data_IF_982396058011
#
_entry.id   IF_982396058011
#
_cell.length_a   1.000
_cell.length_b   1.000
_cell.length_c   1.000
_cell.angle_alpha   90.00
_cell.angle_beta   90.00
_cell.angle_gamma   90.00
#
_symmetry.space_group_name_H-M   'P 1'
#
loop_
_entity.id
_entity.type
_entity.pdbx_description
1 polymer ?
#
# COMPACT_ATOMS: atom_id res chain seq x y z
N UNK A 1 29.51 0.77 -42.55
CA UNK A 1 29.93 1.05 -41.36
C UNK A 1 29.05 1.96 -40.38
N UNK A 2 28.07 2.65 -40.96
CA UNK A 2 26.96 3.82 -40.34
C UNK A 2 25.88 3.07 -39.84
N UNK A 3 25.48 1.47 -40.73
CA UNK A 3 24.39 1.02 -40.19
C UNK A 3 24.97 0.14 -39.19
N UNK A 4 25.43 -0.55 -38.65
CA UNK A 4 25.85 -1.44 -37.96
C UNK A 4 26.17 -0.32 -36.41
N UNK A 5 26.59 0.78 -36.57
CA UNK A 5 26.62 2.06 -35.29
C UNK A 5 24.90 2.69 -35.13
N UNK A 6 24.21 2.61 -36.23
CA UNK A 6 22.76 3.06 -35.94
C UNK A 6 21.94 1.62 -35.07
N UNK A 7 22.41 0.31 -35.04
CA UNK A 7 21.88 -0.72 -34.96
C UNK A 7 22.42 -0.51 -33.64
N UNK A 8 23.68 -0.43 -32.78
CA UNK A 8 24.10 -0.05 -31.76
C UNK A 8 23.46 0.42 -30.90
N UNK A 9 22.98 1.58 -31.22
CA UNK A 9 22.41 2.93 -30.71
C UNK A 9 20.66 2.71 -30.23
N UNK A 10 20.59 1.61 -30.98
CA UNK A 10 19.02 1.29 -30.82
C UNK A 10 18.97 0.20 -29.73
N UNK A 11 20.25 -0.66 -29.54
CA UNK A 11 19.77 -1.66 -28.68
C UNK A 11 20.48 -1.05 -27.47
N UNK A 12 21.40 0.09 -27.47
CA UNK A 12 21.50 1.38 -26.05
C UNK A 12 20.25 1.65 -25.63
N UNK A 13 19.38 2.09 -26.29
CA UNK A 13 18.31 3.07 -25.91
C UNK A 13 17.22 1.76 -25.16
N UNK A 14 17.01 0.43 -25.81
CA UNK A 14 16.36 -0.33 -24.99
C UNK A 14 16.35 -0.65 -24.04
N UNK A 15 17.88 -0.79 -23.36
CA UNK A 15 18.41 -1.71 -22.10
C UNK A 15 18.35 -0.18 -21.13
N UNK A 16 17.70 0.78 -21.54
CA UNK A 16 17.97 2.05 -20.59
C UNK A 16 16.34 1.92 -19.65
N UNK A 17 15.36 1.29 -20.58
CA UNK A 17 13.84 1.07 -20.15
C UNK A 17 13.90 -0.10 -19.36
N UNK A 18 14.72 -0.80 -18.74
CA UNK A 18 14.29 -1.47 -17.60
C UNK A 18 14.02 -0.30 -16.23
N UNK A 19 12.38 -0.18 -16.69
CA UNK A 19 12.08 0.80 -15.57
C UNK A 19 11.79 -0.38 -14.44
N UNK A 20 12.85 0.25 -13.04
CA UNK A 20 12.65 -0.37 -11.92
C UNK A 20 10.93 0.33 -11.27
N UNK A 21 10.53 -0.29 -11.85
CA UNK A 21 9.02 -0.77 -11.07
C UNK A 21 9.44 -2.15 -9.70
N UNK A 22 9.39 -1.06 -8.25
CA UNK A 22 9.23 -2.50 -6.95
C UNK A 22 8.13 -3.25 -7.78
N UNK A 23 8.31 -4.75 -7.37
CA UNK A 23 7.30 -5.64 -7.84
C UNK A 23 6.56 -5.81 -6.19
N UNK A 24 5.83 -5.63 -5.90
CA UNK A 24 5.45 -6.21 -4.55
C UNK A 24 4.40 -6.84 -4.93
N UNK A 25 4.04 -8.15 -4.18
CA UNK A 25 3.41 -9.23 -4.34
C UNK A 25 3.38 -10.08 -3.12
N UNK A 26 1.74 -10.42 -2.60
CA UNK A 26 1.52 -10.89 -1.35
C UNK A 26 1.13 -12.50 -1.97
N UNK A 27 1.67 -13.45 -1.07
CA UNK A 27 1.81 -14.55 -1.81
C UNK A 27 2.17 -15.63 -0.18
N UNK A 28 0.66 -16.63 0.01
CA UNK A 28 1.39 -17.41 0.95
C UNK A 28 1.00 -16.80 2.59
N UNK A 29 0.92 -16.04 2.63
CA UNK A 29 -0.06 -15.03 3.96
C UNK A 29 1.83 -14.38 4.05
N UNK A 30 2.26 -13.83 2.69
CA UNK A 30 3.54 -13.15 2.98
C UNK A 30 3.86 -11.80 2.01
N UNK A 31 4.49 -10.64 2.34
CA UNK A 31 4.60 -9.48 1.56
C UNK A 31 5.98 -9.54 1.32
N UNK A 32 6.06 -9.60 -0.53
CA UNK A 32 7.51 -10.10 -0.86
C UNK A 32 7.63 -8.09 -1.99
N UNK A 33 8.54 -7.55 -1.05
CA UNK A 33 9.13 -6.56 -2.48
C UNK A 33 10.20 -7.10 -3.15
N UNK A 34 10.17 -7.44 -4.47
CA UNK A 34 11.26 -7.88 -5.46
C UNK A 34 12.08 -8.97 -5.02
N UNK A 35 11.00 -10.10 -4.61
CA UNK A 35 11.06 -11.38 -4.21
C UNK A 35 11.31 -11.71 -2.77
N UNK A 36 11.93 -10.35 -1.54
CA UNK A 36 12.36 -10.65 -0.63
C UNK A 36 11.05 -10.50 0.56
N UNK A 37 10.69 -11.12 1.05
CA UNK A 37 9.62 -11.13 2.37
C UNK A 37 9.96 -10.07 3.67
N UNK A 38 9.25 -8.90 3.35
CA UNK A 38 9.45 -7.42 4.40
C UNK A 38 8.01 -7.72 5.68
N UNK A 39 7.15 -8.20 5.05
CA UNK A 39 6.38 -8.76 6.37
C UNK A 39 5.27 -9.64 5.79
N UNK A 40 4.82 -10.15 7.23
CA UNK A 40 3.53 -11.34 7.10
C UNK A 40 2.24 -10.75 6.41
N UNK A 41 1.40 -11.00 5.60
CA UNK A 41 -0.10 -10.76 5.87
C UNK A 41 -1.30 -11.48 6.38
N UNK A 42 -2.30 -11.09 6.78
CA UNK A 42 -3.51 -12.27 7.28
C UNK A 42 -4.63 -11.00 6.50
N UNK A 43 -5.36 -12.05 5.56
CA UNK A 43 -6.67 -11.27 5.60
C UNK A 43 -7.66 -11.79 6.75
N UNK A 44 -8.50 -11.14 7.76
CA UNK A 44 -9.03 -11.66 8.94
C UNK A 44 -10.51 -11.75 8.37
N UNK A 45 -10.49 -11.09 7.34
CA UNK A 45 -12.33 -11.34 6.60
C UNK A 45 -12.64 -10.70 5.75
N UNK A 46 -13.54 -10.17 5.29
CA UNK A 46 -13.77 -9.26 4.10
C UNK A 46 -13.14 -8.12 3.59
N UNK A 47 -13.54 -7.11 5.04
CA UNK A 47 -13.41 -5.86 5.07
C UNK A 47 -12.06 -5.51 5.73
N UNK A 48 -11.38 -6.49 6.67
CA UNK A 48 -10.43 -6.14 7.21
C UNK A 48 -8.78 -7.25 7.07
N UNK A 49 -8.00 -6.53 6.89
CA UNK A 49 -6.44 -7.26 6.67
C UNK A 49 -5.10 -6.55 7.42
N UNK A 50 -4.69 -7.47 7.80
CA UNK A 50 -3.29 -7.18 8.92
C UNK A 50 -2.09 -7.63 8.22
N UNK A 51 -1.26 -6.52 8.82
CA UNK A 51 0.35 -6.41 8.27
C UNK A 51 1.39 -6.94 9.65
N UNK A 52 2.03 -7.72 9.58
CA UNK A 52 3.18 -8.12 10.86
C UNK A 52 4.37 -7.73 10.29
N UNK A 53 5.28 -7.24 11.36
CA UNK A 53 6.83 -6.93 10.92
C UNK A 53 7.41 -8.46 10.76
N UNK A 54 8.24 -8.44 10.41
CA UNK A 54 9.07 -9.59 10.17
C UNK A 54 10.36 -9.98 11.68
N UNK A 55 10.16 -8.81 12.11
CA UNK A 55 11.50 -8.44 13.23
C UNK A 55 11.27 -9.11 14.46
N UNK A 56 9.57 -8.87 15.08
CA UNK A 56 9.11 -9.21 15.97
C UNK A 56 7.61 -9.89 16.15
N UNK A 57 6.90 -9.79 15.28
CA UNK A 57 5.93 -10.38 15.13
C UNK A 57 4.66 -9.47 15.21
N UNK A 58 4.82 -8.18 15.29
CA UNK A 58 4.07 -7.20 16.06
C UNK A 58 3.28 -6.63 14.30
N UNK A 59 1.69 -6.75 14.91
CA UNK A 59 0.89 -6.13 13.70
C UNK A 59 0.86 -4.65 13.98
N UNK A 60 1.84 -4.31 12.63
CA UNK A 60 1.85 -2.75 12.66
C UNK A 60 0.84 -2.26 11.50
N UNK A 61 0.38 -2.52 10.85
CA UNK A 61 -1.19 -1.92 10.16
C UNK A 61 -1.94 -2.79 10.06
N UNK A 62 -3.03 -2.02 9.92
CA UNK A 62 -4.68 -2.85 9.95
C UNK A 62 -5.34 -1.78 8.71
N UNK A 63 -5.69 -2.57 7.98
CA UNK A 63 -6.31 -1.82 6.68
C UNK A 63 -8.15 -2.52 7.10
N UNK A 64 -9.08 -1.64 7.45
CA UNK A 64 -10.38 -1.31 7.32
C UNK A 64 -11.25 -1.04 6.20
N UNK A 65 -11.76 -2.04 5.67
CA UNK A 65 -13.20 -1.35 4.69
C UNK A 65 -13.97 -0.86 5.57
N UNK A 66 -14.94 0.40 4.83
CA UNK A 66 -16.34 0.73 6.03
C UNK A 66 -16.76 1.30 4.55
N UNK A 67 -18.33 0.96 4.68
CA UNK A 67 -19.39 0.76 3.65
C UNK A 67 -20.40 2.03 4.60
N UNK A 68 -20.27 2.72 5.01
CA UNK A 68 -20.23 3.99 5.71
C UNK A 68 -21.98 3.76 6.64
N UNK A 69 -22.15 2.48 6.82
CA UNK A 69 -23.16 1.78 7.21
C UNK A 69 -24.39 2.01 6.10
N UNK A 70 -24.09 2.11 4.98
CA UNK A 70 -24.74 2.83 3.75
C UNK A 70 -24.51 1.95 2.51
N UNK A 71 -24.71 0.46 2.81
CA UNK A 71 -24.15 -0.67 2.03
C UNK A 71 -24.93 -0.44 0.49
N UNK A 72 -26.13 0.47 -0.02
CA UNK A 72 -26.63 0.61 -1.10
C UNK A 72 -25.55 2.12 -1.89
N UNK A 73 -24.66 2.68 -1.30
CA UNK A 73 -24.16 3.80 -1.48
C UNK A 73 -22.48 3.60 -1.37
N UNK A 74 -22.04 3.28 -2.76
CA UNK A 74 -20.35 2.57 -2.44
C UNK A 74 -19.66 4.14 -2.33
N UNK A 75 -20.21 5.00 -3.21
CA UNK A 75 -19.63 6.50 -2.89
C UNK A 75 -18.96 7.33 -1.84
N UNK A 76 -19.91 6.99 -0.92
CA UNK A 76 -19.27 7.58 0.93
C UNK A 76 -18.67 6.33 1.24
N UNK A 77 -18.43 5.17 0.74
CA UNK A 77 -17.17 3.98 1.31
C UNK A 77 -16.00 4.37 1.77
N UNK A 78 -15.04 4.03 2.36
CA UNK A 78 -13.46 4.43 3.05
C UNK A 78 -13.32 3.91 3.65
N UNK A 79 -11.77 3.69 3.36
CA UNK A 79 -10.84 2.88 4.06
C UNK A 79 -10.22 3.72 5.63
N UNK A 80 -9.67 2.76 6.50
CA UNK A 80 -9.09 3.04 7.75
C UNK A 80 -7.74 2.72 7.67
N UNK A 81 -6.61 2.96 7.96
CA UNK A 81 -5.16 2.42 7.97
C UNK A 81 -5.09 2.71 9.43
N UNK A 82 -4.99 2.12 10.41
CA UNK A 82 -4.44 1.81 11.81
C UNK A 82 -2.94 1.50 11.79
N UNK A 83 -2.05 2.41 11.75
CA UNK A 83 -0.49 2.37 12.02
C UNK A 83 -0.75 1.91 13.13
N UNK A 84 0.17 0.77 14.16
CA UNK A 84 -0.99 0.89 15.37
C UNK A 84 0.54 0.56 16.39
N UNK A 85 1.85 0.80 16.03
CA UNK A 85 3.05 0.96 16.62
C UNK A 85 3.02 2.20 16.89
N UNK A 86 2.86 3.39 15.57
CA UNK A 86 2.72 4.84 16.01
C UNK A 86 1.82 5.05 16.52
N UNK A 87 0.56 4.68 17.02
CA UNK A 87 -1.10 4.79 16.98
C UNK A 87 -1.48 5.88 16.26
N UNK A 88 -1.49 5.69 15.23
CA UNK A 88 -2.07 6.66 14.26
C UNK A 88 -3.14 6.32 13.65
N UNK A 89 -4.11 7.05 13.20
CA UNK A 89 -5.25 6.69 12.76
C UNK A 89 -5.44 7.35 11.26
N UNK A 90 -5.64 6.93 10.04
CA UNK A 90 -5.82 7.68 8.70
C UNK A 90 -7.07 7.06 8.08
N UNK A 91 -7.76 7.95 7.70
CA UNK A 91 -9.60 7.73 7.24
C UNK A 91 -8.97 8.28 5.46
N UNK A 92 -9.57 7.59 4.94
CA UNK A 92 -9.35 8.04 3.14
C UNK A 92 -10.28 7.61 2.46
N UNK A 93 -10.94 8.31 1.27
CA UNK A 93 -12.34 7.74 0.43
C UNK A 93 -10.72 7.34 -1.02
N UNK A 94 -9.93 7.95 -0.80
CA UNK A 94 -9.06 7.64 -2.10
C UNK A 94 -9.18 6.49 -2.55
N UNK A 95 -9.81 5.39 -2.69
CA UNK A 95 -9.93 4.13 -3.37
C UNK A 95 -9.12 4.34 -4.54
N UNK A 96 -9.19 5.24 -5.44
CA UNK A 96 -8.02 5.34 -6.84
C UNK A 96 -6.99 5.18 -6.57
N UNK A 97 -6.15 4.75 -5.40
CA UNK A 97 -4.65 4.31 -4.72
C UNK A 97 -4.46 2.85 -4.16
N UNK A 98 -5.84 2.54 -4.15
CA UNK A 98 -5.89 1.53 -3.52
C UNK A 98 -7.22 0.94 -4.18
N UNK A 99 -7.01 -0.20 -5.34
CA UNK A 99 -8.19 -1.22 -5.84
C UNK A 99 -9.46 -1.62 -5.53
N UNK A 100 -10.20 -0.70 -5.93
CA UNK A 100 -11.86 -0.41 -5.41
C UNK A 100 -12.88 -1.49 -4.72
N UNK A 101 -12.20 -2.70 -4.76
CA UNK A 101 -13.08 -3.59 -3.96
C UNK A 101 -12.49 -3.84 -2.58
N UNK A 102 -13.13 -3.78 -1.49
CA UNK A 102 -12.27 -4.10 0.23
C UNK A 102 -11.17 -4.36 -0.01
N UNK A 103 -10.93 -5.58 0.64
CA UNK A 103 -9.35 -6.06 1.04
C UNK A 103 -8.86 -6.98 0.13
N UNK A 104 -9.05 -6.92 -1.17
CA UNK A 104 -8.27 -7.79 -2.27
C UNK A 104 -6.67 -7.84 -2.17
N UNK A 105 -6.67 -8.64 -2.76
CA UNK A 105 -5.00 -9.11 -2.51
C UNK A 105 -4.12 -8.13 -3.58
N UNK A 106 -4.79 -7.69 -4.48
CA UNK A 106 -4.31 -6.76 -5.63
C UNK A 106 -4.13 -5.24 -4.78
N UNK A 107 -5.63 -5.05 -4.17
CA UNK A 107 -5.61 -3.73 -3.09
C UNK A 107 -4.44 -3.58 -2.00
N UNK A 108 -4.29 -4.15 -1.41
CA UNK A 108 -3.29 -5.16 -0.43
C UNK A 108 -1.85 -4.83 -1.01
N UNK A 109 -1.76 -5.68 -1.96
CA UNK A 109 -0.09 -5.07 -2.80
C UNK A 109 -0.29 -3.57 -3.24
N UNK A 110 -1.17 -2.96 -3.85
CA UNK A 110 -1.18 -1.64 -4.07
C UNK A 110 -0.89 -0.53 -3.10
N UNK A 111 -2.01 -1.05 -1.86
CA UNK A 111 -1.60 -0.13 -0.75
C UNK A 111 0.06 -0.37 0.10
N UNK A 112 0.43 -1.70 -0.07
CA UNK A 112 1.77 -1.82 0.44
C UNK A 112 2.74 -0.81 -0.71
N UNK A 113 2.51 -0.92 -1.85
CA UNK A 113 3.26 -0.17 -3.06
C UNK A 113 3.11 1.36 -2.30
N UNK A 114 2.33 1.88 -2.35
CA UNK A 114 1.58 3.42 -1.94
C UNK A 114 2.40 3.59 -1.04
N UNK A 115 2.65 3.03 0.39
CA UNK A 115 3.24 3.07 1.30
C UNK A 115 4.52 3.02 1.41
N UNK A 116 5.32 2.05 0.50
CA UNK A 116 6.71 2.13 0.45
C UNK A 116 7.32 3.51 -0.37
N UNK A 117 6.32 4.08 -1.69
CA UNK A 117 5.94 4.85 -2.80
C UNK A 117 6.36 6.47 -1.43
N UNK A 118 5.66 6.66 -0.33
CA UNK A 118 5.69 7.55 0.36
C UNK A 118 6.50 7.09 1.77
N UNK A 119 7.51 6.61 1.45
CA UNK A 119 8.59 6.28 2.47
C UNK A 119 7.59 5.87 4.08
N UNK A 120 6.55 5.61 3.96
CA UNK A 120 6.11 5.16 5.18
C UNK A 120 6.49 3.61 5.82
N UNK A 121 6.56 2.89 4.58
CA UNK A 121 7.28 1.62 4.79
C UNK A 121 9.04 1.53 4.58
N UNK A 122 9.64 1.34 4.83
CA UNK A 122 10.69 0.95 4.11
C UNK A 122 11.14 -0.28 3.55
N UNK A 123 12.02 -0.67 2.67
CA UNK A 123 12.14 -1.66 1.66
C UNK A 123 12.61 -2.77 3.34
N UNK A 124 12.74 -2.71 4.48
CA UNK A 124 13.02 -3.87 5.20
C UNK A 124 11.65 -4.30 6.18
N UNK A 125 10.84 -3.71 5.96
CA UNK A 125 9.49 -3.71 6.17
C UNK A 125 9.15 -3.05 7.69
N UNK A 126 9.92 -1.63 8.14
CA UNK A 126 9.93 -0.66 9.21
C UNK A 126 9.34 0.09 8.83
N UNK A 127 8.26 0.83 9.76
CA UNK A 127 7.39 1.86 9.54
C UNK A 127 8.57 3.02 10.14
N UNK A 128 8.40 4.39 9.51
CA UNK A 128 9.02 5.46 9.33
C UNK A 128 8.17 6.55 9.92
N UNK A 129 8.21 6.71 11.76
CA UNK A 129 7.24 7.71 12.20
C UNK A 129 7.10 8.21 11.41
N UNK A 130 7.97 9.72 11.39
CA UNK A 130 8.19 10.78 11.10
C UNK A 130 7.14 11.24 9.61
N UNK A 131 7.19 9.81 8.80
CA UNK A 131 6.42 9.61 7.48
C UNK A 131 5.64 9.32 7.87
N UNK A 132 5.41 8.27 8.97
CA UNK A 132 3.42 8.32 9.18
C UNK A 132 2.82 9.40 10.12
N UNK A 133 3.51 10.38 10.44
CA UNK A 133 2.64 11.97 10.80
C UNK A 133 2.91 12.12 9.35
N UNK A 134 3.67 12.59 8.27
CA UNK A 134 3.58 13.34 7.22
C UNK A 134 2.01 12.92 6.90
N UNK A 135 2.32 11.03 6.17
CA UNK A 135 1.35 10.68 5.97
C UNK A 135 -0.21 10.89 6.39
N UNK A 136 -0.06 10.75 7.41
CA UNK A 136 -1.40 11.47 7.94
C UNK A 136 -2.16 12.77 7.87
N UNK A 137 -1.17 13.67 7.61
CA UNK A 137 -1.24 14.64 7.52
C UNK A 137 -1.69 15.29 5.88
N UNK A 138 -1.46 14.60 5.12
CA UNK A 138 -1.81 14.55 3.46
C UNK A 138 -3.07 14.17 2.82
N UNK A 139 -3.34 12.55 4.27
CA UNK A 139 -4.72 12.00 3.50
C UNK A 139 -5.85 11.64 4.69
N UNK A 140 -5.48 12.04 5.68
CA UNK A 140 -6.58 11.67 6.98
C UNK A 140 -7.72 12.73 6.62
N UNK A 141 -8.73 12.41 6.11
CA UNK A 141 -9.60 13.33 5.84
C UNK A 141 -10.38 13.58 7.20
N UNK A 142 -10.59 12.78 8.11
CA UNK A 142 -11.34 13.09 9.23
C UNK A 142 -12.74 12.87 8.81
N UNK A 143 -13.04 11.44 8.21
CA UNK A 143 -14.69 10.94 8.26
C UNK A 143 -15.72 10.91 9.01
N UNK A 144 -14.86 10.12 10.03
CA UNK A 144 -15.99 9.77 11.20
C UNK A 144 -16.22 10.95 12.27
N UNK A 145 -15.47 12.11 12.30
CA UNK A 145 -15.72 12.94 13.07
C UNK A 145 -16.89 14.27 12.13
N UNK A 146 -16.88 14.33 11.10
CA UNK A 146 -17.33 14.74 10.60
C UNK A 146 -18.76 14.40 9.91
N UNK A 147 -18.98 12.97 10.48
CA UNK A 147 -20.43 12.32 10.03
C UNK A 147 -21.45 12.15 11.10
N UNK A 148 -22.29 13.27 11.37
CA UNK A 148 -23.06 12.98 12.77
C UNK A 148 -23.98 11.28 12.23
N UNK A 149 -23.81 10.58 13.33
CA UNK A 149 -24.46 9.26 12.91
C UNK A 149 -25.41 9.67 14.27
#
# INVERSE_FOLDING_TARGET
MTINRLLAFFLLMISCNLYFSQDVTIKDDKVLVDGKQILKAEKINVAQYSFFSMKDDQEILLYRYMDNETPRYVSDDYFILNFLTEKTRVESTDLGKISNFMNSKKGMEKLVKWLLKERVLNHDGELNPERVAVFKDKYHENITERTLR
#
